data_IF_008766842362
#
_entry.id   IF_008766842362
#
_cell.length_a   1.000
_cell.length_b   1.000
_cell.length_c   1.000
_cell.angle_alpha   90.00
_cell.angle_beta   90.00
_cell.angle_gamma   90.00
#
_symmetry.space_group_name_H-M   'P 1'
#
loop_
_entity.id
_entity.type
_entity.pdbx_description
1 polymer ?
#
# COMPACT_ATOMS: atom_id res chain seq x y z
N UNK A 1 -51.06 -16.67 -42.01
CA UNK A 1 -50.31 -16.89 -40.81
C UNK A 1 -48.75 -16.93 -40.85
N UNK A 2 -48.11 -15.75 -40.64
CA UNK A 2 -46.31 -15.76 -40.76
C UNK A 2 -45.93 -16.10 -39.40
N UNK A 3 -45.02 -17.34 -39.15
CA UNK A 3 -44.62 -17.61 -37.76
C UNK A 3 -43.42 -16.81 -38.02
N UNK A 4 -43.08 -15.61 -37.38
CA UNK A 4 -42.20 -14.70 -37.47
C UNK A 4 -40.69 -15.29 -36.03
N UNK A 5 -40.01 -16.41 -36.52
CA UNK A 5 -38.51 -16.67 -34.74
C UNK A 5 -38.45 -15.72 -34.57
N UNK A 6 -38.04 -14.63 -33.54
CA UNK A 6 -37.29 -13.97 -32.80
C UNK A 6 -35.88 -14.42 -32.22
N UNK A 7 -35.51 -14.40 -33.11
CA UNK A 7 -33.56 -14.69 -32.73
C UNK A 7 -33.29 -13.42 -31.83
N UNK A 8 -32.72 -14.16 -30.37
CA UNK A 8 -32.52 -12.75 -29.61
C UNK A 8 -31.02 -13.06 -29.85
N UNK A 9 -30.33 -11.89 -30.45
CA UNK A 9 -28.86 -11.63 -30.07
C UNK A 9 -28.22 -11.40 -28.49
N UNK A 10 -27.75 -12.39 -28.20
CA UNK A 10 -27.33 -12.04 -26.92
C UNK A 10 -25.67 -11.53 -26.84
N UNK A 11 -25.59 -10.26 -27.11
CA UNK A 11 -24.30 -9.74 -27.09
C UNK A 11 -23.80 -9.53 -26.18
N UNK A 12 -22.62 -10.60 -26.15
CA UNK A 12 -21.66 -10.47 -24.70
C UNK A 12 -20.58 -9.26 -24.34
N UNK A 13 -21.29 -8.47 -23.59
CA UNK A 13 -20.66 -7.01 -23.05
C UNK A 13 -19.25 -8.00 -22.46
N UNK A 14 -17.73 -7.31 -23.30
CA UNK A 14 -16.30 -7.72 -22.96
C UNK A 14 -15.94 -6.95 -21.72
N UNK A 15 -16.34 -6.72 -20.50
CA UNK A 15 -15.59 -6.34 -19.40
C UNK A 15 -14.25 -5.94 -19.70
N UNK A 16 -13.52 -4.88 -19.90
CA UNK A 16 -11.57 -4.86 -19.74
C UNK A 16 -11.98 -4.39 -18.35
N UNK A 17 -10.74 -5.26 -17.73
CA UNK A 17 -10.59 -5.53 -16.50
C UNK A 17 -8.97 -4.39 -16.40
N UNK A 18 -9.77 -3.05 -16.22
CA UNK A 18 -8.21 -2.24 -16.00
C UNK A 18 -7.28 -2.48 -14.62
N UNK A 19 -6.44 -3.50 -14.72
CA UNK A 19 -5.82 -3.85 -13.64
C UNK A 19 -4.76 -2.34 -13.30
N UNK A 20 -5.09 -2.02 -12.57
CA UNK A 20 -4.59 -0.70 -11.84
C UNK A 20 -2.29 -1.38 -11.49
N UNK A 21 -2.09 -0.89 -11.93
CA UNK A 21 -0.24 -1.36 -11.79
C UNK A 21 -0.27 -0.35 -10.70
N UNK A 22 -0.51 -1.24 -8.62
CA UNK A 22 0.37 -0.36 -7.67
C UNK A 22 1.44 -0.47 -7.76
N UNK A 23 1.68 1.06 -8.21
CA UNK A 23 3.46 1.30 -8.15
C UNK A 23 3.83 0.89 -7.12
N UNK A 24 5.37 0.23 -6.95
CA UNK A 24 5.68 -0.62 -5.76
C UNK A 24 6.09 0.83 -5.09
N UNK A 25 5.50 0.64 -3.46
CA UNK A 25 5.92 1.29 -2.53
C UNK A 25 6.80 0.58 -1.86
N UNK A 26 8.21 1.46 -1.78
CA UNK A 26 9.06 1.49 -0.52
C UNK A 26 9.06 1.75 1.07
N UNK A 27 8.44 1.02 1.68
CA UNK A 27 8.32 1.02 3.22
C UNK A 27 9.03 2.17 3.74
N UNK A 28 10.78 1.97 3.26
CA UNK A 28 12.10 3.23 4.04
C UNK A 28 11.33 4.76 3.64
N UNK A 29 10.70 4.73 2.48
CA UNK A 29 10.18 5.98 1.79
C UNK A 29 8.85 6.89 2.32
N UNK A 30 7.92 5.97 3.00
CA UNK A 30 6.98 6.61 4.09
C UNK A 30 7.10 7.16 4.69
N UNK A 31 7.01 8.23 4.95
CA UNK A 31 6.98 9.69 6.10
C UNK A 31 5.39 9.48 6.54
N UNK A 32 5.99 10.19 8.13
CA UNK A 32 4.70 9.94 9.01
C UNK A 32 4.97 12.14 9.28
N UNK A 33 3.95 12.91 8.51
CA UNK A 33 3.40 14.40 8.40
C UNK A 33 2.45 14.55 9.72
N UNK A 34 2.67 15.66 10.38
CA UNK A 34 1.66 16.36 11.05
C UNK A 34 1.90 17.20 10.73
N UNK A 35 0.84 17.40 9.82
CA UNK A 35 0.16 18.66 8.63
C UNK A 35 -1.13 18.60 9.19
N UNK A 36 -2.09 17.95 9.40
CA UNK A 36 -3.61 17.47 9.61
C UNK A 36 -3.70 16.35 8.23
N UNK A 37 -5.34 16.32 8.35
CA UNK A 37 -6.08 15.05 7.83
C UNK A 37 -5.72 15.04 6.33
N UNK A 38 -5.05 14.29 6.17
CA UNK A 38 -4.91 13.88 4.75
C UNK A 38 -3.88 14.79 4.18
N UNK A 39 -3.36 15.45 4.63
CA UNK A 39 -2.28 16.62 4.36
C UNK A 39 -0.89 16.49 4.27
N UNK A 40 -0.15 15.98 3.50
CA UNK A 40 1.46 15.85 3.37
C UNK A 40 1.89 16.84 2.88
N UNK A 41 3.57 16.90 2.97
CA UNK A 41 4.29 17.57 2.68
C UNK A 41 4.40 17.82 1.20
N UNK A 42 5.16 19.05 0.68
CA UNK A 42 5.14 18.96 -1.14
C UNK A 42 5.84 17.76 -1.75
N UNK A 43 4.98 17.51 -2.59
CA UNK A 43 5.11 16.54 -3.98
C UNK A 43 4.89 15.07 -2.99
N UNK A 44 4.23 15.08 -2.07
CA UNK A 44 4.02 14.20 -1.53
C UNK A 44 2.59 13.72 -1.31
N UNK A 45 1.77 12.26 -0.94
CA UNK A 45 0.54 11.99 -1.28
C UNK A 45 0.46 11.08 -0.25
N UNK A 46 -1.30 11.12 0.36
CA UNK A 46 -1.23 10.44 1.32
C UNK A 46 -1.15 8.41 0.96
N UNK A 47 -0.88 7.97 1.80
CA UNK A 47 -1.45 6.50 1.71
C UNK A 47 -2.59 5.84 1.18
N UNK A 48 -3.61 5.24 0.66
CA UNK A 48 -4.53 4.48 0.37
C UNK A 48 -4.36 3.25 1.39
N UNK A 49 -5.71 2.66 1.79
CA UNK A 49 -5.07 1.24 3.07
C UNK A 49 -4.98 0.25 2.43
N UNK A 50 -5.19 0.01 0.68
CA UNK A 50 -3.86 -1.42 0.26
C UNK A 50 -2.79 -1.12 0.67
N UNK A 51 -2.11 0.34 0.46
CA UNK A 51 -0.52 0.16 0.47
C UNK A 51 -0.44 0.01 1.52
N UNK A 52 -0.87 0.57 2.41
CA UNK A 52 -1.36 0.62 4.28
C UNK A 52 -0.86 -0.82 4.70
N UNK A 53 -1.87 -1.54 4.16
CA UNK A 53 -1.92 -3.10 4.48
C UNK A 53 -0.88 -3.49 4.10
N UNK A 54 -0.19 -3.35 3.26
CA UNK A 54 1.25 -4.28 2.01
C UNK A 54 1.86 -3.74 3.43
N UNK A 55 2.33 -2.52 3.94
CA UNK A 55 3.20 -2.31 4.56
C UNK A 55 2.96 -1.70 6.16
N UNK A 56 1.85 -2.89 6.60
CA UNK A 56 1.44 -2.40 7.93
C UNK A 56 2.46 -2.94 8.79
N UNK A 57 2.94 -3.50 8.77
CA UNK A 57 4.16 -3.90 9.81
C UNK A 57 4.98 -3.25 10.05
N UNK A 58 5.60 -2.45 8.82
CA UNK A 58 6.78 -1.10 9.11
C UNK A 58 6.18 0.37 9.10
N UNK A 59 5.10 0.01 9.22
CA UNK A 59 4.48 1.71 9.76
C UNK A 59 3.87 1.64 11.23
N UNK A 60 3.20 0.23 11.51
CA UNK A 60 2.75 -0.23 13.14
C UNK A 60 4.53 0.21 13.94
N UNK A 61 5.37 -0.41 13.35
CA UNK A 61 6.81 -0.40 14.35
C UNK A 61 6.93 0.89 14.57
N UNK A 62 6.85 1.95 13.52
CA UNK A 62 6.67 3.04 13.52
C UNK A 62 5.85 4.08 14.61
N UNK A 63 4.62 3.61 14.84
CA UNK A 63 3.71 4.24 15.43
C UNK A 63 3.98 3.93 17.20
N UNK A 64 3.35 4.94 17.99
CA UNK A 64 3.28 4.67 19.31
C UNK A 64 1.68 3.50 19.63
N UNK A 65 1.71 2.81 20.91
CA UNK A 65 1.33 1.82 20.53
C UNK A 65 -0.33 2.13 20.98
N UNK A 66 -0.75 3.37 20.99
CA UNK A 66 -2.51 3.59 21.05
C UNK A 66 -2.33 4.75 19.95
N UNK A 67 -1.59 5.17 19.34
CA UNK A 67 -1.66 5.94 17.95
C UNK A 67 -3.12 5.31 17.01
N UNK A 68 -3.20 6.50 15.90
CA UNK A 68 -4.23 6.43 15.06
C UNK A 68 -4.01 7.51 14.34
N UNK A 69 -2.98 6.92 13.08
CA UNK A 69 -2.98 7.75 11.76
C UNK A 69 -3.56 7.70 10.70
N UNK A 70 -3.90 8.70 9.65
CA UNK A 70 -4.86 8.97 8.58
C UNK A 70 -3.81 8.63 7.50
N UNK A 71 -4.72 8.41 6.84
CA UNK A 71 -4.81 7.24 5.26
C UNK A 71 -5.64 8.62 4.67
N UNK A 72 -5.39 8.09 3.33
CA UNK A 72 -6.25 8.90 2.26
C UNK A 72 -7.75 8.50 2.27
N UNK A 73 -9.00 8.99 2.03
CA UNK A 73 -10.31 9.02 2.19
C UNK A 73 -10.64 8.54 3.43
N UNK A 74 -10.58 9.10 4.49
CA UNK A 74 -10.75 9.22 5.77
C UNK A 74 -10.40 7.90 6.42
N UNK A 75 -9.29 7.12 6.00
CA UNK A 75 -9.49 6.17 6.45
C UNK A 75 -8.11 5.95 7.40
N UNK A 76 -7.84 5.26 8.48
CA UNK A 76 -6.89 4.94 9.70
C UNK A 76 -6.05 3.68 9.55
N UNK A 77 -5.00 4.04 10.06
CA UNK A 77 -4.16 2.61 10.46
C UNK A 77 -4.20 2.86 12.24
N UNK A 78 -4.01 2.13 13.29
CA UNK A 78 -4.20 1.95 14.20
C UNK A 78 -2.89 1.59 15.06
N UNK A 79 -2.59 1.82 15.98
CA UNK A 79 -1.22 1.42 16.72
C UNK A 79 -1.12 0.21 17.02
N UNK A 80 -0.31 -0.50 17.63
CA UNK A 80 -0.22 -2.40 17.34
C UNK A 80 -0.81 -2.59 19.14
N UNK A 81 -1.48 -1.65 20.18
CA UNK A 81 -2.38 -1.65 20.92
C UNK A 81 -3.96 -1.89 20.29
N UNK A 82 -4.14 -2.18 18.94
CA UNK A 82 -5.15 -2.28 18.12
C UNK A 82 -4.53 -3.54 17.16
N UNK A 83 -4.08 -3.86 17.19
CA UNK A 83 -3.00 -5.04 16.25
C UNK A 83 -3.36 -4.35 14.82
N UNK A 84 -2.54 -2.88 15.09
CA UNK A 84 -2.79 -2.55 13.28
C UNK A 84 -3.58 -2.59 12.90
N UNK A 85 -5.21 -2.48 13.12
CA UNK A 85 -6.53 -2.21 12.76
C UNK A 85 -6.34 -0.90 11.42
N UNK A 86 -6.70 -1.54 10.31
CA UNK A 86 -6.94 -0.25 9.32
C UNK A 86 -8.67 -0.25 8.74
N UNK A 87 -9.12 0.32 9.20
CA UNK A 87 -10.46 1.29 8.94
C UNK A 87 -11.13 2.39 8.17
N UNK A 88 -12.62 2.60 7.78
CA UNK A 88 -12.59 3.87 7.74
C UNK A 88 -12.50 4.71 9.20
N UNK A 89 -12.36 5.75 9.15
CA UNK A 89 -11.71 6.57 10.82
C UNK A 89 -12.37 7.80 10.71
N UNK A 90 -11.85 8.48 12.06
CA UNK A 90 -11.93 10.22 12.57
C UNK A 90 -10.77 10.47 11.66
N UNK A 91 -10.54 12.06 11.40
CA UNK A 91 -9.56 12.57 11.07
C UNK A 91 -8.26 12.34 11.90
N UNK A 92 -7.21 12.44 11.45
CA UNK A 92 -6.27 12.49 12.52
C UNK A 92 -5.54 13.47 11.87
N UNK A 93 -4.53 14.19 12.77
CA UNK A 93 -3.49 15.10 13.04
C UNK A 93 -2.47 14.95 12.43
N UNK A 94 -2.36 13.14 12.14
CA UNK A 94 -0.91 12.87 11.50
C UNK A 94 -1.46 12.15 10.69
N UNK A 95 -0.35 12.10 9.24
CA UNK A 95 -1.09 11.40 8.10
C UNK A 95 0.33 10.55 7.48
N UNK A 96 0.28 9.19 6.83
CA UNK A 96 1.13 8.74 6.42
C UNK A 96 0.78 8.95 5.11
N UNK A 97 2.34 9.30 4.80
CA UNK A 97 2.67 10.06 3.15
C UNK A 97 3.71 9.44 2.53
N UNK A 98 3.60 9.16 0.73
CA UNK A 98 4.27 8.94 0.28
C UNK A 98 4.65 9.68 -0.74
N UNK A 99 6.25 10.14 -0.98
CA UNK A 99 6.55 11.11 -2.37
C UNK A 99 5.71 10.36 -3.66
N UNK A 100 5.39 11.27 -4.42
CA UNK A 100 4.72 11.05 -6.22
C UNK A 100 6.58 10.78 -6.36
N UNK A 101 6.96 10.63 -6.61
CA UNK A 101 8.66 10.55 -7.36
C UNK A 101 9.27 9.91 -6.27
N UNK A 102 8.99 8.17 -6.15
CA UNK A 102 9.65 7.36 -5.14
C UNK A 102 11.35 7.30 -5.95
N UNK A 103 12.32 7.45 -5.34
CA UNK A 103 13.64 6.85 -5.71
C UNK A 103 13.60 5.24 -5.76
N UNK A 104 13.59 4.65 -6.84
CA UNK A 104 13.86 2.95 -6.67
C UNK A 104 15.45 2.70 -6.29
N UNK A 105 15.56 2.37 -4.93
CA UNK A 105 16.91 1.83 -4.35
C UNK A 105 17.19 0.88 -5.27
N UNK A 106 18.68 0.39 -4.47
CA UNK A 106 19.75 -1.08 -5.00
C UNK A 106 18.55 -2.11 -5.10
N UNK A 107 18.01 -3.17 -5.63
CA UNK A 107 17.37 -4.17 -5.48
C UNK A 107 18.09 -4.98 -4.34
N UNK A 108 17.20 -5.52 -3.37
CA UNK A 108 18.16 -6.22 -2.16
C UNK A 108 17.87 -7.71 -3.18
N UNK A 109 19.11 -8.55 -2.43
CA UNK A 109 18.74 -10.13 -2.75
C UNK A 109 19.33 -10.33 -1.04
N UNK A 110 18.59 -11.85 -1.32
CA UNK A 110 18.99 -12.67 0.39
C UNK A 110 20.17 -13.15 0.15
N UNK A 111 20.95 -12.67 1.33
CA UNK A 111 22.08 -13.54 1.10
C UNK A 111 21.85 -14.75 1.07
N UNK A 112 23.22 -15.50 -0.22
CA UNK A 112 23.25 -16.52 -0.74
C UNK A 112 24.56 -17.43 0.19
N UNK A 113 23.88 -17.87 1.13
CA UNK A 113 24.58 -19.15 1.62
C UNK A 113 25.71 -19.39 1.00
N UNK A 114 26.72 -19.40 1.46
CA UNK A 114 28.10 -19.89 0.82
C UNK A 114 28.22 -20.96 1.64
N UNK A 115 28.11 -22.83 0.99
CA UNK A 115 28.55 -23.59 1.77
C UNK A 115 30.05 -23.83 2.66
N UNK A 116 30.35 -23.56 3.95
CA UNK A 116 31.83 -23.69 4.08
C UNK A 116 32.65 -24.95 3.68
N UNK A 117 33.19 -24.99 2.61
CA UNK A 117 34.37 -25.68 2.44
C UNK A 117 35.77 -25.14 3.08
N UNK A 118 36.31 -25.80 3.65
CA UNK A 118 37.48 -25.60 4.14
C UNK A 118 38.22 -24.00 3.27
N UNK A 119 38.48 -23.07 3.95
CA UNK A 119 39.43 -22.20 3.08
C UNK A 119 41.13 -22.74 3.67
N UNK A 120 41.34 -23.28 1.54
CA UNK A 120 42.68 -24.01 1.64
C UNK A 120 43.81 -23.35 2.53
N UNK A 121 44.59 -23.35 3.57
CA UNK A 121 45.26 -22.47 4.48
C UNK A 121 46.37 -23.67 4.22
N UNK A 122 47.18 -23.02 3.14
CA UNK A 122 48.59 -23.50 2.43
C UNK A 122 49.43 -25.23 2.65
#
# INVERSE_FOLDING_TARGET
MINVSKTILFSTALSVISFTAHAKIYSDQIVLDKLGEDICRFDYRALNNSEAQEHKTALISRMNVWDIVGLQHDWVIMGSGYHGLIKPGQPSDKTWCYPNTPEAGLPYYEAQAIQENRCFSR
#
